data_IF_517565429225
#
_entry.id   IF_517565429225
#
_cell.length_a   1.000
_cell.length_b   1.000
_cell.length_c   1.000
_cell.angle_alpha   90.00
_cell.angle_beta   90.00
_cell.angle_gamma   90.00
#
_symmetry.space_group_name_H-M   'P 1'
#
loop_
_entity.id
_entity.type
_entity.pdbx_description
1 polymer ?
#
# COMPACT_ATOMS: atom_id res chain seq x y z
N UNK A 1 29.10 0.33 -26.99
CA UNK A 1 27.79 -0.05 -27.34
C UNK A 1 27.56 -1.85 -27.24
N UNK A 2 28.46 -2.93 -27.33
CA UNK A 2 28.33 -4.20 -27.85
C UNK A 2 27.75 -4.67 -26.14
N UNK A 3 27.86 -3.96 -24.91
CA UNK A 3 27.51 -4.62 -23.70
C UNK A 3 26.08 -4.36 -23.54
N UNK A 4 25.12 -3.58 -24.16
CA UNK A 4 24.20 -2.99 -24.04
C UNK A 4 22.81 -4.06 -24.79
N UNK A 5 23.55 -4.40 -25.80
CA UNK A 5 23.04 -5.03 -27.07
C UNK A 5 23.02 -6.46 -26.61
N UNK A 6 24.04 -7.10 -25.90
CA UNK A 6 24.33 -8.40 -25.69
C UNK A 6 23.43 -8.56 -24.31
N UNK A 7 23.27 -7.65 -23.56
CA UNK A 7 22.57 -8.00 -21.94
C UNK A 7 20.80 -7.25 -22.03
N UNK A 8 20.51 -6.54 -23.00
CA UNK A 8 19.30 -5.83 -23.38
C UNK A 8 17.92 -6.58 -23.04
N UNK A 9 17.83 -8.11 -23.22
CA UNK A 9 16.79 -8.79 -22.86
C UNK A 9 16.68 -9.23 -21.68
N UNK A 10 17.94 -9.43 -20.31
CA UNK A 10 17.98 -8.97 -19.14
C UNK A 10 17.72 -7.75 -18.64
N UNK A 11 17.95 -6.81 -19.28
CA UNK A 11 17.62 -5.51 -18.60
C UNK A 11 15.79 -5.25 -18.54
N UNK A 12 15.50 -5.70 -19.68
CA UNK A 12 14.30 -5.09 -19.86
C UNK A 12 13.34 -6.61 -18.91
N UNK A 13 13.90 -7.60 -18.89
CA UNK A 13 13.31 -8.55 -17.76
C UNK A 13 13.19 -7.84 -16.24
N UNK A 14 14.36 -7.70 -16.35
CA UNK A 14 14.77 -6.95 -14.60
C UNK A 14 13.92 -5.59 -14.51
N UNK A 15 13.43 -4.94 -15.70
CA UNK A 15 12.78 -3.80 -15.42
C UNK A 15 11.37 -3.93 -15.44
N UNK A 16 10.87 -4.86 -15.80
CA UNK A 16 9.63 -5.42 -15.90
C UNK A 16 9.41 -5.88 -14.44
N UNK A 17 9.95 -6.51 -13.80
CA UNK A 17 9.82 -7.24 -12.53
C UNK A 17 10.01 -6.15 -11.46
N UNK A 18 10.86 -4.95 -11.38
CA UNK A 18 11.12 -3.68 -10.59
C UNK A 18 9.59 -2.93 -10.98
N UNK A 19 9.34 -2.46 -12.70
CA UNK A 19 8.10 -2.09 -12.65
C UNK A 19 6.50 -2.40 -11.70
N UNK A 20 7.02 -3.79 -11.85
CA UNK A 20 5.64 -4.77 -11.19
C UNK A 20 5.60 -4.73 -9.60
N UNK A 21 6.68 -3.93 -8.87
CA UNK A 21 6.90 -4.13 -7.72
C UNK A 21 7.04 -2.67 -7.67
N UNK A 22 7.34 -1.78 -8.25
CA UNK A 22 7.11 -0.38 -7.94
C UNK A 22 5.24 0.22 -8.18
N UNK A 23 4.72 -0.63 -8.66
CA UNK A 23 3.15 -0.48 -9.04
C UNK A 23 2.45 -1.06 -7.51
N UNK A 24 3.01 -1.80 -6.92
CA UNK A 24 2.60 -2.71 -6.51
C UNK A 24 2.29 -1.65 -4.72
N UNK A 25 3.78 -1.64 -4.94
CA UNK A 25 4.18 -0.72 -3.68
C UNK A 25 3.05 0.85 -4.15
N UNK A 26 2.99 1.10 -4.90
CA UNK A 26 2.20 2.40 -5.15
C UNK A 26 0.57 2.24 -5.03
N UNK A 27 0.71 1.54 -5.23
CA UNK A 27 -1.52 0.76 -4.41
C UNK A 27 -1.54 0.78 -3.43
N UNK A 28 -0.44 -0.42 -3.00
CA UNK A 28 -0.38 -0.31 -1.47
C UNK A 28 -0.53 1.49 -0.53
N UNK A 29 0.49 1.96 -1.06
CA UNK A 29 0.88 3.52 -0.33
C UNK A 29 -0.17 4.37 -0.74
N UNK A 30 -1.39 4.21 -1.95
CA UNK A 30 -2.61 4.98 -2.31
C UNK A 30 -3.50 4.17 -1.21
N UNK A 31 -3.41 2.66 -0.73
CA UNK A 31 -4.54 2.29 0.13
C UNK A 31 -4.59 2.97 1.39
N UNK A 32 -3.20 3.19 1.69
CA UNK A 32 -2.67 3.55 3.21
C UNK A 32 -3.19 4.92 3.05
N UNK A 33 -2.64 5.75 2.29
CA UNK A 33 -2.72 7.41 2.62
C UNK A 33 -4.44 7.23 2.43
N UNK A 34 -5.08 6.57 1.75
CA UNK A 34 -6.47 6.84 1.28
C UNK A 34 -7.63 5.81 2.74
N UNK A 35 -6.85 5.51 4.16
CA UNK A 35 -6.84 4.97 4.66
C UNK A 35 -6.78 5.86 5.80
N UNK A 36 -5.81 6.66 5.87
CA UNK A 36 -5.16 7.62 6.53
C UNK A 36 -6.43 9.24 6.55
N UNK A 37 -6.88 9.40 5.22
CA UNK A 37 -7.35 10.37 5.00
C UNK A 37 -8.95 9.77 5.64
N UNK A 38 -9.18 8.61 5.33
CA UNK A 38 -10.78 8.29 5.92
C UNK A 38 -10.71 8.37 7.59
N UNK A 39 -9.41 7.96 7.83
CA UNK A 39 -9.86 8.27 9.39
C UNK A 39 -9.77 9.24 10.34
N UNK A 40 -9.38 10.55 9.74
CA UNK A 40 -9.67 11.93 9.77
C UNK A 40 -11.05 12.07 10.00
N UNK A 41 -12.00 11.97 9.06
CA UNK A 41 -12.97 11.95 8.54
C UNK A 41 -14.40 11.21 9.51
N UNK A 42 -13.61 9.58 9.50
CA UNK A 42 -14.56 8.76 10.11
C UNK A 42 -15.10 9.39 11.64
N UNK A 43 -16.18 9.03 11.76
CA UNK A 43 -16.60 9.55 13.21
C UNK A 43 -17.98 8.94 13.17
N UNK A 44 -17.75 7.73 14.44
CA UNK A 44 -18.99 6.64 15.23
C UNK A 44 -19.76 8.25 15.73
N UNK A 45 -20.86 8.05 15.78
CA UNK A 45 -21.68 8.71 16.42
C UNK A 45 -22.47 7.97 17.49
N UNK A 46 -22.29 8.08 18.34
CA UNK A 46 -22.94 7.53 20.19
C UNK A 46 -24.07 8.24 20.23
N UNK A 47 -25.01 7.94 20.06
CA UNK A 47 -26.24 8.78 20.93
C UNK A 47 -26.41 8.17 22.77
N UNK A 48 -26.50 8.77 23.18
CA UNK A 48 -26.18 8.21 24.82
C UNK A 48 -27.50 9.19 25.97
N UNK A 49 -28.01 8.20 26.74
CA UNK A 49 -29.19 9.32 27.76
C UNK A 49 -28.37 9.80 28.79
N UNK A 50 -26.71 8.92 29.13
CA UNK A 50 -25.80 9.53 30.09
C UNK A 50 -24.79 9.85 29.71
N UNK A 51 -24.15 10.64 30.51
CA UNK A 51 -22.52 11.05 30.08
C UNK A 51 -21.75 9.86 29.96
N UNK A 52 -21.22 10.15 28.95
CA UNK A 52 -20.27 9.06 28.29
C UNK A 52 -18.71 9.53 29.13
N UNK A 53 -17.55 8.62 30.13
CA UNK A 53 -16.48 8.95 30.30
C UNK A 53 -15.73 8.29 29.37
N UNK A 54 -14.31 8.96 29.29
CA UNK A 54 -13.60 7.89 28.25
C UNK A 54 -12.86 6.91 29.12
N UNK A 55 -13.01 6.53 30.42
CA UNK A 55 -12.87 5.82 31.20
C UNK A 55 -13.46 4.14 31.15
N UNK A 56 -14.81 4.51 30.62
CA UNK A 56 -15.43 3.66 29.95
C UNK A 56 -15.46 2.66 29.01
N UNK A 57 -15.01 3.68 28.10
CA UNK A 57 -14.85 3.10 26.27
C UNK A 57 -13.33 2.78 26.32
N UNK A 58 -12.86 3.29 26.78
CA UNK A 58 -11.38 2.93 26.42
C UNK A 58 -10.68 1.28 26.66
N UNK A 59 -11.05 0.75 27.40
CA UNK A 59 -11.35 -0.93 27.89
C UNK A 59 -11.80 -1.66 26.69
N UNK A 60 -13.19 -1.06 26.36
CA UNK A 60 -13.73 -1.72 25.56
C UNK A 60 -13.10 -1.89 24.36
N UNK A 61 -12.52 -0.77 23.25
CA UNK A 61 -11.65 -0.74 22.30
C UNK A 61 -10.68 -0.60 21.94
N UNK A 62 -9.71 -1.42 21.95
CA UNK A 62 -8.37 -1.61 21.73
C UNK A 62 -7.86 -0.31 20.72
N UNK A 63 -8.67 0.02 19.38
CA UNK A 63 -8.24 1.08 18.83
C UNK A 63 -8.92 2.41 18.97
N UNK A 64 -9.15 2.64 20.27
CA UNK A 64 -9.64 4.10 20.39
C UNK A 64 -9.30 5.18 20.78
N UNK A 65 -9.40 6.22 20.41
CA UNK A 65 -8.63 7.42 19.95
C UNK A 65 -8.88 8.73 20.60
N UNK A 66 -10.21 8.93 20.71
CA UNK A 66 -10.76 10.14 21.34
C UNK A 66 -12.41 10.06 21.37
N UNK A 67 -12.87 10.69 22.17
CA UNK A 67 -14.34 10.95 22.35
C UNK A 67 -15.18 12.33 22.90
N UNK A 68 -15.49 12.43 21.79
CA UNK A 68 -15.83 14.44 21.90
C UNK A 68 -17.30 14.37 22.06
N UNK A 69 -18.10 15.04 22.65
CA UNK A 69 -19.50 15.30 22.78
C UNK A 69 -19.42 16.14 21.93
N UNK A 70 -20.57 16.11 20.60
CA UNK A 70 -20.91 16.72 19.75
C UNK A 70 -22.14 18.06 20.36
N UNK A 71 -22.01 19.21 20.15
CA UNK A 71 -22.90 19.85 20.60
C UNK A 71 -24.17 19.90 19.94
N UNK A 72 -25.33 19.75 20.61
CA UNK A 72 -26.59 20.14 19.78
C UNK A 72 -27.00 21.70 19.54
N UNK A 73 -26.09 22.62 20.29
CA UNK A 73 -26.84 24.14 19.80
C UNK A 73 -26.45 24.62 18.71
N UNK A 74 -25.80 24.04 18.09
CA UNK A 74 -25.92 24.40 16.58
C UNK A 74 -27.42 24.02 15.94
N UNK A 75 -27.79 22.90 16.25
CA UNK A 75 -28.98 22.40 15.56
C UNK A 75 -30.40 23.14 16.42
N UNK A 76 -29.98 23.24 17.56
CA UNK A 76 -31.30 23.81 18.38
C UNK A 76 -31.02 25.02 17.85
N UNK A 77 -30.28 26.25 17.69
CA UNK A 77 -30.23 27.70 17.06
C UNK A 77 -30.98 27.60 15.60
N UNK A 78 -30.86 26.44 14.93
CA UNK A 78 -31.15 26.76 14.01
C UNK A 78 -33.01 26.32 13.91
N UNK A 79 -33.17 25.78 14.71
CA UNK A 79 -34.67 25.06 15.14
C UNK A 79 -35.67 26.12 15.90
N UNK A 80 -34.80 27.15 16.51
CA UNK A 80 -35.01 27.89 17.20
C UNK A 80 -36.44 29.52 16.88
N UNK A 81 -35.85 29.07 14.84
CA UNK A 81 -37.03 30.02 14.18
C UNK A 81 -37.92 29.70 13.60
N UNK A 82 -38.23 28.36 13.73
CA UNK A 82 -39.11 27.55 13.46
C UNK A 82 -40.06 26.84 14.67
N UNK A 83 -39.81 26.74 15.75
CA UNK A 83 -40.45 26.13 16.71
C UNK A 83 -40.82 27.37 18.03
N UNK A 84 -41.55 27.36 18.54
CA UNK A 84 -41.97 27.87 19.98
C UNK A 84 -41.35 27.57 20.68
N UNK A 85 -40.80 28.34 21.74
CA UNK A 85 -39.82 28.69 22.84
C UNK A 85 -40.04 27.37 23.92
N UNK A 86 -41.84 27.58 24.00
CA UNK A 86 -41.81 25.94 25.44
C UNK A 86 -41.63 24.58 24.65
N UNK A 87 -41.76 24.53 23.22
CA UNK A 87 -41.94 23.17 23.04
C UNK A 87 -39.97 23.27 22.33
N UNK A 88 -39.10 24.74 22.75
CA UNK A 88 -37.70 24.22 22.44
C UNK A 88 -37.00 23.91 23.53
N UNK A 89 -37.69 24.09 24.42
CA UNK A 89 -37.19 23.91 26.26
C UNK A 89 -37.39 22.69 26.40
N UNK A 90 -37.99 22.06 26.00
CA UNK A 90 -38.71 20.50 26.42
C UNK A 90 -37.55 19.86 25.05
N UNK A 91 -37.58 20.37 24.07
CA UNK A 91 -36.72 19.22 23.16
C UNK A 91 -35.31 19.46 23.83
N UNK A 92 -35.04 20.69 24.56
CA UNK A 92 -33.51 20.71 25.19
C UNK A 92 -33.31 19.49 26.26
N UNK A 93 -34.37 19.49 27.04
CA UNK A 93 -34.42 18.43 27.92
C UNK A 93 -34.65 16.97 27.43
N UNK A 94 -35.21 16.64 26.49
CA UNK A 94 -35.58 15.46 26.29
C UNK A 94 -34.06 14.69 24.99
N UNK A 95 -33.72 16.08 24.61
CA UNK A 95 -31.99 15.53 23.81
C UNK A 95 -31.29 14.33 24.29
N UNK A 96 -30.92 13.14 23.65
CA UNK A 96 -30.37 12.60 24.14
C UNK A 96 -28.51 13.05 24.10
N UNK A 97 -27.54 12.72 24.36
CA UNK A 97 -25.92 13.16 24.22
C UNK A 97 -25.71 12.63 22.99
N UNK A 98 -25.09 13.56 22.21
CA UNK A 98 -24.37 13.06 21.09
C UNK A 98 -22.72 13.18 21.40
N UNK A 99 -21.90 12.03 21.45
CA UNK A 99 -20.66 11.74 21.15
C UNK A 99 -20.13 11.35 19.54
N UNK A 100 -18.86 12.03 19.41
CA UNK A 100 -18.25 11.19 18.08
C UNK A 100 -16.66 10.59 18.79
N UNK A 101 -16.94 9.14 18.31
CA UNK A 101 -16.32 8.53 18.53
C UNK A 101 -14.83 8.19 17.59
N UNK A 102 -13.72 8.55 17.64
CA UNK A 102 -12.99 8.36 16.70
C UNK A 102 -11.73 7.16 17.12
N UNK A 103 -10.71 6.50 15.98
CA UNK A 103 -10.46 5.03 15.65
C UNK A 103 -8.98 5.75 15.04
N UNK A 104 -7.91 5.03 16.00
CA UNK A 104 -6.45 4.78 15.27
C UNK A 104 -6.27 4.55 13.92
N UNK A 105 -7.02 3.83 13.53
CA UNK A 105 -7.19 2.68 12.13
C UNK A 105 -8.43 2.42 11.82
N UNK A 106 -9.15 2.46 10.27
CA UNK A 106 -10.31 2.28 10.25
C UNK A 106 -10.42 0.52 10.58
N UNK A 107 -11.57 0.68 11.15
CA UNK A 107 -12.29 -1.24 11.25
C UNK A 107 -12.69 -1.71 10.16
N UNK A 108 -11.99 -3.07 10.15
CA UNK A 108 -13.35 -3.87 9.22
C UNK A 108 -14.59 -3.78 9.23
N UNK A 109 -15.20 -3.91 8.45
CA UNK A 109 -16.38 -4.33 8.54
C UNK A 109 -16.85 -5.26 9.97
N UNK A 110 -15.98 -6.55 9.88
CA UNK A 110 -16.21 -7.41 10.87
C UNK A 110 -15.97 -6.97 12.43
N UNK A 111 -14.78 -6.39 12.67
CA UNK A 111 -14.48 -5.76 14.03
C UNK A 111 -15.13 -4.15 13.98
N UNK A 112 -16.04 -3.91 13.14
CA UNK A 112 -16.82 -2.67 13.28
C UNK A 112 -18.35 -3.37 13.70
N UNK A 113 -18.75 -4.53 13.15
CA UNK A 113 -19.76 -5.22 13.89
C UNK A 113 -19.67 -5.48 15.56
N UNK A 114 -18.56 -5.82 15.75
CA UNK A 114 -18.22 -6.26 17.29
C UNK A 114 -18.06 -5.11 17.90
N UNK A 115 -16.94 -3.73 17.26
CA UNK A 115 -17.40 -2.84 17.75
C UNK A 115 -18.68 -2.41 18.88
N UNK A 116 -19.46 -2.47 17.29
CA UNK A 116 -20.72 -1.70 17.65
C UNK A 116 -21.60 -2.87 19.10
N UNK A 117 -21.59 -4.08 19.09
CA UNK A 117 -22.13 -5.22 20.01
C UNK A 117 -21.34 -4.75 21.30
N UNK A 118 -20.29 -4.26 21.41
CA UNK A 118 -19.55 -3.97 22.70
C UNK A 118 -20.06 -2.88 23.21
N UNK A 119 -20.14 -1.60 22.51
CA UNK A 119 -20.70 -0.58 22.80
C UNK A 119 -22.19 -0.71 22.82
N UNK A 120 -23.09 -1.57 22.30
CA UNK A 120 -24.39 -1.10 22.48
C UNK A 120 -24.66 -2.01 23.86
N UNK A 121 -24.02 -2.67 24.40
CA UNK A 121 -23.93 -3.19 26.08
C UNK A 121 -23.25 -2.15 26.86
N UNK A 122 -23.13 -1.50 27.23
CA UNK A 122 -22.55 -0.27 27.58
C UNK A 122 -24.22 0.30 28.18
N UNK A 123 -24.28 0.36 29.41
CA UNK A 123 -25.66 1.14 30.01
C UNK A 123 -25.76 2.51 29.39
N UNK A 124 -27.11 3.08 28.48
CA UNK A 124 -27.34 4.67 28.49
C UNK A 124 -26.72 4.89 26.89
N UNK A 125 -26.41 3.64 26.12
CA UNK A 125 -26.33 4.13 24.68
C UNK A 125 -27.51 3.92 24.03
N UNK A 126 -28.01 4.32 23.51
CA UNK A 126 -29.19 3.98 22.94
C UNK A 126 -28.96 3.99 21.17
N UNK A 127 -28.03 4.35 20.42
CA UNK A 127 -28.21 4.14 19.13
C UNK A 127 -26.42 4.56 18.79
N UNK A 128 -26.08 3.63 17.19
CA UNK A 128 -24.71 3.89 17.14
C UNK A 128 -25.15 4.15 15.52
N UNK A 129 -24.39 5.14 15.19
CA UNK A 129 -24.58 5.44 13.92
C UNK A 129 -23.45 6.00 13.32
N UNK A 130 -22.71 4.44 12.30
CA UNK A 130 -22.04 4.61 11.38
C UNK A 130 -22.27 4.96 10.32
N UNK A 131 -21.30 6.16 9.83
CA UNK A 131 -21.55 7.19 8.52
C UNK A 131 -20.55 6.51 7.62
N UNK A 132 -20.10 5.17 7.86
CA UNK A 132 -19.46 4.23 6.87
C UNK A 132 -19.57 3.79 5.59
N UNK A 133 -20.89 4.19 5.23
CA UNK A 133 -21.24 3.68 3.94
C UNK A 133 -20.81 3.79 2.37
N UNK A 134 -20.94 5.16 2.61
CA UNK A 134 -20.35 6.27 1.51
C UNK A 134 -19.17 5.30 1.02
N UNK A 135 -18.20 5.34 1.82
CA UNK A 135 -16.62 4.90 1.67
C UNK A 135 -16.31 3.63 1.65
N UNK A 136 -16.79 3.11 2.10
CA UNK A 136 -16.98 1.28 2.27
C UNK A 136 -16.84 0.48 0.67
N UNK A 137 -17.34 1.11 0.05
CA UNK A 137 -17.08 0.50 -1.70
C UNK A 137 -15.77 1.22 -2.24
N UNK A 138 -15.88 2.75 -2.28
CA UNK A 138 -14.26 3.07 -2.62
C UNK A 138 -13.13 2.53 -1.61
N UNK A 139 -13.08 2.15 -0.52
CA UNK A 139 -12.24 1.34 0.16
C UNK A 139 -11.90 -0.32 -0.44
N UNK A 140 -13.10 -0.59 -0.46
CA UNK A 140 -13.27 -2.18 -0.99
C UNK A 140 -12.68 -2.07 -2.17
N UNK A 141 -12.53 -1.42 -3.54
CA UNK A 141 -12.07 -1.22 -4.82
C UNK A 141 -10.84 -0.74 -4.88
N UNK A 142 -10.25 -0.13 -3.84
CA UNK A 142 -8.60 0.56 -3.32
C UNK A 142 -7.98 -1.43 -3.20
N UNK A 143 -8.76 -1.66 -2.04
CA UNK A 143 -7.88 -3.11 -1.41
C UNK A 143 -8.19 -3.81 -2.54
N UNK A 144 -8.69 -4.29 -3.53
CA UNK A 144 -9.28 -5.31 -4.61
C UNK A 144 -7.85 -5.06 -5.47
N UNK A 145 -7.83 -3.64 -6.26
CA UNK A 145 -6.82 -2.75 -7.05
C UNK A 145 -5.75 -3.24 -6.31
N UNK A 146 -5.01 -3.14 -4.99
CA UNK A 146 -3.86 -3.59 -4.55
C UNK A 146 -3.74 -5.13 -4.81
N UNK A 147 -5.04 -5.87 -4.08
CA UNK A 147 -4.47 -7.59 -4.25
C UNK A 147 -4.41 -7.96 -5.48
N UNK A 148 -4.82 -7.25 -6.42
CA UNK A 148 -4.56 -7.41 -8.00
C UNK A 148 -3.35 -7.17 -8.06
N UNK A 149 -2.99 -6.09 -7.90
CA UNK A 149 -1.32 -5.59 -8.50
C UNK A 149 -0.57 -6.55 -7.92
N UNK A 150 -0.77 -6.93 -6.47
CA UNK A 150 0.13 -8.05 -5.79
C UNK A 150 0.38 -9.47 -6.30
N UNK A 151 -0.86 -9.64 -7.12
CA UNK A 151 -1.15 -11.44 -7.98
C UNK A 151 -0.46 -10.85 -9.50
N UNK A 152 -0.34 -9.60 -9.94
CA UNK A 152 0.06 -9.17 -10.96
C UNK A 152 1.39 -9.18 -10.69
N UNK A 153 2.26 -8.24 -9.64
CA UNK A 153 3.51 -8.71 -9.44
C UNK A 153 3.91 -10.00 -9.63
N UNK A 154 3.63 -10.70 -8.74
CA UNK A 154 3.95 -12.31 -8.77
C UNK A 154 4.01 -13.28 -9.75
N UNK A 155 3.16 -13.03 -11.10
CA UNK A 155 3.31 -13.28 -12.27
C UNK A 155 4.31 -13.03 -13.08
N UNK A 156 4.26 -11.76 -13.23
CA UNK A 156 5.70 -10.84 -13.80
C UNK A 156 7.36 -11.00 -12.94
N UNK A 157 7.26 -11.34 -11.93
CA UNK A 157 8.56 -11.95 -10.87
C UNK A 157 8.64 -13.44 -11.27
N UNK A 158 7.48 -14.08 -11.40
CA UNK A 158 7.98 -15.55 -11.87
C UNK A 158 8.40 -15.72 -13.66
N UNK A 159 7.58 -14.98 -14.67
CA UNK A 159 7.51 -14.49 -15.59
C UNK A 159 9.50 -14.10 -16.24
N UNK A 160 9.41 -13.10 -15.33
CA UNK A 160 10.99 -12.39 -15.50
C UNK A 160 12.15 -13.43 -14.83
N UNK A 161 12.02 -13.83 -14.23
CA UNK A 161 12.88 -14.62 -13.28
C UNK A 161 12.92 -16.20 -14.47
N UNK A 162 11.68 -16.73 -15.46
CA UNK A 162 12.53 -17.66 -16.45
C UNK A 162 13.30 -16.93 -17.68
N UNK A 163 12.70 -15.97 -18.30
CA UNK A 163 12.96 -15.24 -19.10
C UNK A 163 14.79 -15.12 -18.63
N UNK A 164 14.92 -14.17 -17.29
CA UNK A 164 16.80 -14.47 -17.33
C UNK A 164 17.21 -15.27 -16.84
N UNK A 165 16.56 -16.39 -16.87
CA UNK A 165 16.85 -17.51 -16.69
C UNK A 165 17.77 -18.11 -17.83
N UNK A 166 16.89 -17.66 -19.03
CA UNK A 166 16.99 -18.41 -20.49
C UNK A 166 18.26 -17.48 -21.01
N UNK A 167 18.78 -15.98 -20.14
CA UNK A 167 19.35 -15.10 -20.91
C UNK A 167 20.65 -15.45 -20.95
N UNK A 168 20.79 -15.64 -19.54
CA UNK A 168 22.13 -16.34 -18.88
C UNK A 168 22.49 -17.12 -19.34
N UNK A 169 21.09 -18.90 -19.61
CA UNK A 169 21.79 -19.97 -20.36
C UNK A 169 21.99 -19.53 -21.72
N UNK A 170 21.75 -19.11 -22.30
CA UNK A 170 22.29 -18.16 -23.76
C UNK A 170 23.78 -18.18 -23.50
N UNK A 171 24.29 -17.26 -22.21
CA UNK A 171 25.16 -16.22 -22.11
C UNK A 171 26.60 -17.34 -21.65
N UNK A 172 25.66 -18.31 -20.94
CA UNK A 172 27.21 -19.75 -20.73
C UNK A 172 26.98 -20.32 -21.84
N UNK A 173 26.17 -20.71 -22.41
CA UNK A 173 26.92 -21.47 -24.01
C UNK A 173 27.52 -20.57 -24.89
N UNK A 174 27.49 -18.99 -25.04
CA UNK A 174 28.07 -18.40 -25.98
C UNK A 174 29.91 -18.27 -25.24
N UNK A 175 29.34 -18.69 -24.39
CA UNK A 175 30.75 -18.59 -23.43
C UNK A 175 31.51 -19.56 -23.10
N UNK A 176 31.13 -20.96 -23.38
CA UNK A 176 31.25 -22.73 -23.17
C UNK A 176 32.95 -22.60 -22.97
N UNK A 177 33.53 -21.86 -24.25
CA UNK A 177 35.11 -22.53 -24.08
C UNK A 177 35.71 -22.12 -23.02
N UNK A 178 35.66 -20.71 -22.27
CA UNK A 178 36.03 -20.07 -21.32
C UNK A 178 36.16 -20.62 -20.18
N UNK A 179 34.86 -20.92 -19.83
CA UNK A 179 34.38 -21.39 -18.87
C UNK A 179 34.94 -22.95 -18.77
N UNK A 180 34.86 -23.90 -19.68
CA UNK A 180 35.80 -24.74 -19.96
C UNK A 180 37.17 -24.72 -19.36
N UNK A 181 38.16 -24.04 -20.01
CA UNK A 181 39.29 -23.57 -19.94
C UNK A 181 39.76 -23.52 -18.10
N UNK A 182 38.85 -22.21 -17.74
CA UNK A 182 38.88 -22.08 -16.37
C UNK A 182 38.42 -23.22 -15.67
N UNK A 183 37.62 -24.04 -15.96
CA UNK A 183 37.22 -25.64 -14.76
C UNK A 183 38.76 -26.57 -15.34
N UNK A 184 39.56 -26.48 -16.17
CA UNK A 184 40.09 -27.54 -16.30
C UNK A 184 41.61 -26.69 -15.32
N UNK A 185 41.43 -25.68 -15.12
CA UNK A 185 42.44 -24.75 -14.33
C UNK A 185 42.12 -25.08 -12.87
N UNK A 186 40.62 -25.96 -12.50
CA UNK A 186 40.23 -25.95 -11.51
C UNK A 186 39.88 -24.63 -10.74
N UNK A 187 39.25 -23.69 -11.42
CA UNK A 187 39.14 -22.63 -10.70
C UNK A 187 36.93 -23.06 -10.15
N UNK A 188 37.34 -22.19 -8.79
CA UNK A 188 35.75 -22.39 -8.36
C UNK A 188 34.56 -21.69 -8.90
N UNK A 189 33.21 -22.57 -8.46
CA UNK A 189 32.17 -21.99 -8.95
C UNK A 189 31.97 -20.48 -9.42
N UNK A 190 32.55 -19.47 -8.70
CA UNK A 190 32.19 -18.31 -8.29
C UNK A 190 33.05 -17.62 -9.12
N UNK A 191 34.64 -18.14 -9.42
CA UNK A 191 35.15 -17.40 -10.68
C UNK A 191 34.61 -17.68 -12.10
N UNK A 192 34.53 -18.57 -12.10
CA UNK A 192 33.83 -19.01 -13.23
C UNK A 192 32.32 -18.19 -13.49
N UNK A 193 31.62 -17.79 -12.65
CA UNK A 193 30.07 -17.08 -12.34
C UNK A 193 30.85 -15.84 -12.38
N UNK A 194 31.59 -15.24 -12.03
CA UNK A 194 32.38 -13.84 -11.89
C UNK A 194 31.87 -12.90 -12.76
N UNK A 195 31.88 -12.88 -14.17
CA UNK A 195 31.78 -12.24 -15.04
C UNK A 195 29.88 -11.79 -14.98
N UNK A 196 29.55 -12.56 -14.87
CA UNK A 196 27.77 -12.72 -14.80
C UNK A 196 27.45 -11.97 -13.87
N UNK A 197 28.15 -12.84 -12.51
CA UNK A 197 27.55 -11.53 -11.58
C UNK A 197 27.88 -9.75 -11.89
N UNK A 198 29.13 -9.67 -12.08
CA UNK A 198 29.09 -8.37 -12.48
C UNK A 198 28.39 -7.58 -13.33
N UNK A 199 27.95 -8.82 -14.40
CA UNK A 199 26.91 -7.81 -15.25
C UNK A 199 25.48 -8.18 -14.88
N UNK A 200 25.40 -8.54 -13.84
CA UNK A 200 24.04 -8.51 -13.30
C UNK A 200 23.82 -7.19 -12.18
N UNK A 201 24.80 -7.19 -11.36
CA UNK A 201 24.88 -5.77 -10.52
C UNK A 201 25.03 -4.40 -11.46
N UNK A 202 25.96 -4.76 -12.74
CA UNK A 202 25.60 -3.58 -13.60
C UNK A 202 23.89 -3.01 -14.22
N UNK A 203 23.12 -4.22 -14.64
CA UNK A 203 21.92 -4.31 -15.09
C UNK A 203 20.79 -3.91 -13.99
N UNK A 204 21.24 -4.82 -13.00
CA UNK A 204 20.56 -3.95 -11.35
C UNK A 204 20.59 -2.33 -11.38
N UNK A 205 21.32 -1.90 -11.19
CA UNK A 205 21.87 -0.80 -11.38
C UNK A 205 21.20 0.11 -12.33
N UNK A 206 21.22 -0.28 -13.60
CA UNK A 206 20.85 0.55 -14.47
C UNK A 206 18.92 0.17 -14.70
N UNK A 207 18.75 -0.53 -14.25
CA UNK A 207 17.27 -0.81 -14.56
C UNK A 207 16.44 -0.14 -13.03
N UNK A 208 16.77 -0.31 -12.26
CA UNK A 208 16.75 0.23 -10.73
C UNK A 208 16.74 2.26 -11.43
N UNK A 209 18.08 2.44 -11.93
CA UNK A 209 17.54 3.97 -12.36
C UNK A 209 16.48 4.34 -13.07
N UNK A 210 16.46 3.83 -14.10
CA UNK A 210 15.09 3.49 -15.33
C UNK A 210 13.98 3.80 -14.52
N UNK A 211 13.50 3.11 -13.40
CA UNK A 211 12.51 2.75 -12.78
C UNK A 211 11.86 4.25 -11.36
N UNK A 212 13.27 4.12 -10.92
CA UNK A 212 13.42 5.43 -9.92
C UNK A 212 12.57 6.58 -11.02
N UNK A 213 13.38 7.13 -11.78
CA UNK A 213 13.09 8.31 -12.41
C UNK A 213 11.87 8.33 -13.36
N UNK A 214 11.85 7.20 -13.95
CA UNK A 214 9.65 6.92 -14.58
C UNK A 214 8.63 7.26 -13.71
N UNK A 215 8.75 6.46 -12.37
CA UNK A 215 8.16 6.75 -11.17
C UNK A 215 8.25 8.11 -10.34
N UNK A 216 9.38 8.78 -10.21
CA UNK A 216 9.28 9.72 -10.28
C UNK A 216 9.07 11.10 -10.41
N UNK A 217 8.76 10.80 -12.17
CA UNK A 217 8.14 11.95 -13.36
C UNK A 217 6.70 11.68 -13.45
N UNK A 218 6.43 10.25 -12.98
CA UNK A 218 4.86 9.67 -13.17
C UNK A 218 3.58 10.96 -12.37
N UNK A 219 3.99 11.30 -11.22
CA UNK A 219 2.98 11.93 -10.94
C UNK A 219 3.01 13.62 -11.54
N UNK A 220 3.85 13.52 -12.02
CA UNK A 220 3.71 15.35 -12.43
C UNK A 220 2.85 15.56 -14.23
N UNK A 221 2.49 14.70 -14.84
CA UNK A 221 2.28 14.66 -15.99
C UNK A 221 0.53 14.73 -15.90
N UNK A 222 0.79 15.75 -16.60
CA UNK A 222 -0.71 16.41 -16.37
C UNK A 222 -1.93 15.77 -16.73
N UNK A 223 -2.41 14.67 -17.47
CA UNK A 223 -3.47 13.89 -17.34
C UNK A 223 -3.17 12.79 -15.97
N UNK A 224 -2.40 12.39 -15.71
CA UNK A 224 -2.25 11.99 -13.88
C UNK A 224 -2.47 12.88 -12.77
N UNK A 225 -2.12 14.13 -13.11
CA UNK A 225 -2.03 15.23 -11.86
C UNK A 225 -3.68 15.76 -11.97
N UNK A 226 -4.17 16.03 -13.13
CA UNK A 226 -5.68 16.18 -13.35
C UNK A 226 -6.73 15.23 -12.40
N UNK A 227 -6.49 14.01 -12.98
CA UNK A 227 -7.48 12.71 -12.04
C UNK A 227 -6.88 12.81 -10.81
N UNK A 228 -5.94 12.69 -10.32
CA UNK A 228 -5.41 12.49 -9.23
C UNK A 228 -5.73 13.43 -7.95
N UNK A 229 -6.07 15.10 -8.42
CA UNK A 229 -6.73 16.47 -7.46
C UNK A 229 -8.03 15.98 -7.39
N UNK A 230 -8.60 15.89 -8.53
CA UNK A 230 -10.26 15.13 -8.49
C UNK A 230 -10.71 14.62 -7.46
N UNK A 231 -9.90 13.08 -7.31
CA UNK A 231 -9.86 12.42 -6.60
C UNK A 231 -9.50 12.44 -5.10
N UNK A 232 -8.85 13.74 -4.83
CA UNK A 232 -8.39 14.61 -3.23
C UNK A 232 -7.38 13.66 -2.73
N UNK A 233 -7.06 12.36 -3.36
CA UNK A 233 -6.15 11.05 -2.81
C UNK A 233 -4.83 12.15 -3.44
N UNK A 234 -3.67 12.06 -2.36
CA UNK A 234 -2.32 12.41 -2.76
C UNK A 234 -1.20 11.01 -3.48
N UNK A 235 -0.74 11.15 -4.37
CA UNK A 235 0.23 10.22 -5.25
C UNK A 235 1.12 9.98 -4.39
N UNK A 236 2.04 9.86 -3.95
CA UNK A 236 2.91 9.74 -3.01
C UNK A 236 4.17 9.64 -3.95
N UNK A 237 5.21 10.91 -4.45
CA UNK A 237 6.42 10.63 -5.13
C UNK A 237 7.04 9.49 -4.64
N UNK A 238 8.12 8.99 -5.68
CA UNK A 238 8.79 7.58 -5.29
C UNK A 238 9.79 7.98 -4.27
N UNK A 239 10.06 7.99 -3.00
CA UNK A 239 10.86 8.18 -1.98
C UNK A 239 12.12 7.72 -2.50
N UNK A 240 13.43 8.21 -1.58
CA UNK A 240 14.32 7.39 -1.75
C UNK A 240 14.83 6.10 -0.86
N UNK A 241 13.92 5.54 0.15
CA UNK A 241 13.55 4.47 0.27
C UNK A 241 13.12 3.50 -0.76
N UNK A 242 11.75 4.02 -1.08
CA UNK A 242 11.52 2.77 -2.31
C UNK A 242 12.55 2.59 -3.17
N UNK A 243 13.48 3.58 -3.81
CA UNK A 243 14.62 3.20 -4.70
C UNK A 243 15.30 2.17 -4.02
N UNK A 244 15.79 2.65 -2.72
CA UNK A 244 16.60 1.75 -2.32
C UNK A 244 16.26 -0.10 -2.23
N UNK A 245 15.03 0.23 -1.65
CA UNK A 245 13.97 -1.35 -1.87
C UNK A 245 13.88 -2.07 -3.13
N UNK A 246 13.72 -1.26 -4.14
CA UNK A 246 14.24 -1.28 -5.94
C UNK A 246 15.24 -1.93 -5.88
N UNK A 247 16.45 -1.34 -5.55
CA UNK A 247 17.97 -1.41 -5.99
C UNK A 247 18.56 -3.15 -4.98
N UNK A 248 17.80 -3.34 -3.70
CA UNK A 248 17.94 -4.56 -2.92
C UNK A 248 17.06 -5.65 -3.83
N UNK A 249 15.96 -5.48 -3.77
CA UNK A 249 15.60 -6.63 -5.23
C UNK A 249 16.13 -7.05 -6.28
N UNK A 250 16.01 -5.78 -6.95
CA UNK A 250 17.08 -6.26 -7.94
C UNK A 250 18.42 -7.10 -7.84
N UNK A 251 19.05 -7.10 -7.04
CA UNK A 251 20.43 -7.35 -6.48
C UNK A 251 19.68 -8.93 -6.36
N UNK A 252 18.81 -9.48 -5.54
CA UNK A 252 18.02 -10.70 -5.32
C UNK A 252 17.83 -10.86 -6.30
N UNK A 253 17.29 -10.56 -7.06
CA UNK A 253 16.37 -11.67 -8.13
C UNK A 253 17.57 -12.22 -9.30
N UNK A 254 18.75 -11.08 -9.59
CA UNK A 254 19.49 -10.90 -10.87
C UNK A 254 20.50 -12.50 -10.21
N UNK A 255 20.87 -12.07 -8.41
CA UNK A 255 21.69 -13.43 -7.94
C UNK A 255 20.97 -14.69 -7.95
N UNK A 256 19.89 -14.85 -7.75
CA UNK A 256 19.18 -15.79 -7.72
C UNK A 256 19.51 -16.57 -8.65
N UNK A 257 18.86 -15.56 -10.27
CA UNK A 257 18.92 -15.85 -11.30
C UNK A 257 20.22 -16.49 -11.72
N UNK A 258 21.13 -15.79 -11.45
CA UNK A 258 22.42 -16.09 -11.96
C UNK A 258 22.87 -17.53 -10.66
N UNK A 259 22.66 -17.79 -9.89
CA UNK A 259 22.73 -18.77 -9.34
C UNK A 259 22.18 -20.42 -9.41
N UNK A 260 20.96 -19.81 -9.71
CA UNK A 260 19.92 -21.39 -10.51
C UNK A 260 20.55 -21.46 -11.51
N UNK A 261 20.78 -21.10 -12.62
CA UNK A 261 21.38 -21.33 -14.12
C UNK A 261 23.07 -22.14 -14.15
N UNK A 262 23.71 -22.00 -12.95
CA UNK A 262 25.01 -21.79 -12.99
C UNK A 262 24.99 -23.42 -12.47
N UNK A 263 24.31 -23.73 -11.41
CA UNK A 263 24.13 -24.53 -10.31
C UNK A 263 23.72 -25.94 -11.55
N UNK A 264 22.91 -25.50 -12.40
CA UNK A 264 22.59 -26.29 -13.52
C UNK A 264 23.40 -26.48 -14.68
N UNK A 265 24.33 -25.63 -14.42
CA UNK A 265 25.17 -25.92 -15.77
C UNK A 265 26.80 -26.62 -15.55
N UNK A 266 26.67 -27.15 -14.19
CA UNK A 266 27.69 -28.37 -13.71
C UNK A 266 28.01 -29.37 -14.83
#
# INVERSE_FOLDING_TARGET
MRLLRNNFSFILALIAILFSIQFSILANNTVKNYEKLMNNDYNIVIVSTKELSEAVIKPLINTFSSISQISSDKILNRLQNDISNKNLSILKNTLPKFYSLKLNSLPSTKYMNEIRQKLLKVDGINKIETFAKTHDKVYKTLKLTKSIAYIFMFLVAFIGLLLMSKQIRIWVYEHKERIEIMSLFGAGFWLKSSVLYKSAIFCAIFSTLIISLIFYFLPNINFIKEEVEQISINISKISLYDSLTLLVSALVFSFFAVSVVMKKAK
#
